data_IF_367320260407
#
_entry.id   IF_367320260407
#
_cell.length_a   1.000
_cell.length_b   1.000
_cell.length_c   1.000
_cell.angle_alpha   90.00
_cell.angle_beta   90.00
_cell.angle_gamma   90.00
#
_symmetry.space_group_name_H-M   'P 1'
#
loop_
_entity.id
_entity.type
_entity.pdbx_description
1 polymer ?
#
# COMPACT_ATOMS: atom_id res chain seq x y z
N UNK A 1 -7.04 6.63 22.31
CA UNK A 1 -7.50 7.43 21.07
C UNK A 1 -7.97 5.95 19.96
N UNK A 2 -8.88 6.18 19.28
CA UNK A 2 -9.27 5.47 18.04
C UNK A 2 -8.02 6.63 16.67
N UNK A 3 -7.13 5.74 16.44
CA UNK A 3 -6.52 6.63 15.57
C UNK A 3 -7.67 6.30 13.97
N UNK A 4 -7.05 7.44 13.58
CA UNK A 4 -7.42 7.69 11.85
C UNK A 4 -6.32 7.88 10.65
N UNK A 5 -6.71 6.80 9.73
CA UNK A 5 -5.62 7.03 8.88
C UNK A 5 -6.83 7.73 7.49
N UNK A 6 -6.30 8.57 6.92
CA UNK A 6 -6.66 9.27 5.72
C UNK A 6 -5.91 8.49 4.45
N UNK A 7 -6.52 7.97 3.31
CA UNK A 7 -5.79 7.48 2.17
C UNK A 7 -6.45 8.33 0.95
N UNK A 8 -5.55 8.62 0.05
CA UNK A 8 -6.66 9.70 -1.36
C UNK A 8 -5.87 8.47 -2.32
N UNK A 9 -6.96 7.52 -2.48
CA UNK A 9 -7.34 6.44 -3.43
C UNK A 9 -7.48 6.72 -4.44
N UNK A 10 -7.42 6.71 -5.70
CA UNK A 10 -7.30 7.25 -7.61
C UNK A 10 -7.33 6.36 -7.95
N UNK A 11 -8.92 6.23 -8.67
CA UNK A 11 -9.21 5.21 -9.95
C UNK A 11 -10.02 5.69 -11.21
N UNK A 12 -8.49 5.69 -11.90
CA UNK A 12 -9.27 6.28 -13.74
C UNK A 12 -10.21 5.56 -14.73
N UNK A 13 -9.99 4.09 -13.98
CA UNK A 13 -11.30 2.79 -14.56
C UNK A 13 -10.21 2.03 -15.26
N UNK A 14 -9.23 2.25 -15.73
CA UNK A 14 -7.72 1.22 -15.95
C UNK A 14 -6.99 1.02 -14.79
N UNK A 15 -6.56 1.98 -14.41
CA UNK A 15 -5.35 2.02 -12.99
C UNK A 15 -5.43 2.44 -11.78
N UNK A 16 -5.54 1.97 -10.88
CA UNK A 16 -5.23 2.43 -8.96
C UNK A 16 -3.97 3.27 -8.61
N UNK A 17 -4.26 3.68 -8.23
CA UNK A 17 -3.07 4.09 -7.31
C UNK A 17 -3.15 5.05 -5.90
N UNK A 18 -2.49 5.29 -5.08
CA UNK A 18 -2.72 5.63 -3.91
C UNK A 18 -1.57 6.94 -4.06
N UNK A 19 -2.30 8.20 -4.02
CA UNK A 19 -1.59 9.73 -3.88
C UNK A 19 -1.43 10.45 -3.00
N UNK A 20 -1.92 10.05 -2.12
CA UNK A 20 -1.14 10.52 -0.62
C UNK A 20 -2.09 9.59 0.53
N UNK A 21 -1.17 9.85 1.37
CA UNK A 21 -1.82 9.05 2.87
C UNK A 21 -1.31 9.89 3.92
N UNK A 22 -2.28 9.88 4.83
CA UNK A 22 -2.29 11.45 6.32
C UNK A 22 -2.69 10.91 7.44
N UNK A 23 -2.03 11.12 8.75
CA UNK A 23 -2.40 10.95 9.78
C UNK A 23 -3.81 12.04 9.93
N UNK A 24 -3.37 13.08 9.39
CA UNK A 24 -4.12 14.65 10.08
C UNK A 24 -5.18 14.99 8.74
N UNK A 25 -6.58 14.84 9.70
CA UNK A 25 -7.55 15.62 7.96
C UNK A 25 -7.51 16.60 7.52
N UNK A 26 -6.75 18.15 8.00
CA UNK A 26 -6.52 19.21 7.24
C UNK A 26 -5.55 18.77 6.40
N UNK A 27 -4.16 18.17 6.76
CA UNK A 27 -3.15 18.13 5.76
C UNK A 27 -3.86 17.10 4.52
N UNK A 28 -4.52 16.06 4.83
CA UNK A 28 -5.46 15.83 3.25
C UNK A 28 -6.27 16.30 2.83
N UNK A 29 -7.02 17.39 3.15
CA UNK A 29 -7.75 18.35 2.78
C UNK A 29 -6.69 19.26 1.74
N UNK A 30 -5.73 19.95 2.53
CA UNK A 30 -4.96 21.05 1.99
C UNK A 30 -4.05 20.21 0.72
N UNK A 31 -3.75 19.24 0.81
CA UNK A 31 -3.22 18.21 -0.53
C UNK A 31 -4.46 18.34 -1.74
N UNK A 32 -5.85 17.61 -1.49
CA UNK A 32 -6.92 17.49 -2.13
C UNK A 32 -7.09 18.62 -2.52
N UNK A 33 -7.01 19.63 -2.22
CA UNK A 33 -7.12 20.91 -2.75
C UNK A 33 -6.30 21.39 -4.14
N UNK A 34 -4.87 20.87 -3.67
CA UNK A 34 -3.47 21.18 -4.48
C UNK A 34 -3.80 20.38 -5.71
N UNK A 35 -4.56 18.98 -5.84
CA UNK A 35 -4.84 18.04 -6.96
C UNK A 35 -5.71 18.98 -8.18
N UNK A 36 -4.82 18.86 -9.72
CA UNK A 36 -4.96 19.55 -10.56
C UNK A 36 -6.64 18.65 -11.28
N UNK A 37 -7.79 20.05 -11.44
CA UNK A 37 -9.26 20.04 -11.49
C UNK A 37 -8.93 18.32 -12.45
N UNK A 38 -8.39 18.26 -13.86
CA UNK A 38 -8.45 17.61 -14.45
C UNK A 38 -8.23 16.29 -14.16
N UNK A 39 -7.63 15.95 -12.47
CA UNK A 39 -6.70 14.86 -12.07
C UNK A 39 -7.96 14.42 -10.28
N UNK A 40 -8.50 15.33 -10.27
CA UNK A 40 -9.19 15.38 -9.15
C UNK A 40 -10.80 14.73 -8.76
N UNK A 41 -11.13 14.39 -10.21
CA UNK A 41 -12.80 13.62 -10.60
C UNK A 41 -12.67 12.22 -10.35
N UNK A 42 -11.40 11.38 -10.23
CA UNK A 42 -10.27 10.28 -10.44
C UNK A 42 -10.14 9.81 -8.49
N UNK A 43 -10.12 11.16 -7.87
CA UNK A 43 -9.51 11.01 -6.21
C UNK A 43 -10.75 10.55 -5.59
N UNK A 44 -10.62 10.15 -4.44
CA UNK A 44 -11.57 9.52 -3.61
C UNK A 44 -10.66 9.82 -1.98
N UNK A 45 -10.75 10.39 -0.87
CA UNK A 45 -10.79 9.99 0.56
C UNK A 45 -11.50 8.74 0.70
N UNK A 46 -10.59 7.62 1.55
CA UNK A 46 -10.86 7.09 2.45
C UNK A 46 -10.23 6.86 3.57
N UNK A 47 -11.46 7.14 4.39
CA UNK A 47 -10.81 7.08 6.16
C UNK A 47 -10.61 5.37 6.42
N UNK A 48 -9.72 4.69 7.27
CA UNK A 48 -9.63 3.65 7.78
C UNK A 48 -9.52 4.18 9.10
N UNK A 49 -10.33 3.67 9.66
CA UNK A 49 -10.31 3.71 11.43
C UNK A 49 -9.21 2.34 12.13
N UNK A 50 -8.67 2.84 13.40
CA UNK A 50 -8.01 1.54 13.85
C UNK A 50 -6.71 1.27 12.74
N UNK A 51 -6.17 1.96 12.26
CA UNK A 51 -4.90 1.92 11.56
C UNK A 51 -4.24 2.86 12.00
N UNK A 52 -2.79 2.73 12.31
CA UNK A 52 -1.66 3.60 13.05
C UNK A 52 -0.38 3.34 12.58
N UNK A 53 0.62 4.17 12.51
CA UNK A 53 1.75 3.98 11.86
C UNK A 53 2.81 3.05 12.84
N UNK A 54 3.48 1.87 12.35
CA UNK A 54 3.64 1.76 10.97
C UNK A 54 2.64 0.44 10.58
N UNK A 55 2.23 0.78 9.25
CA UNK A 55 1.23 -0.64 8.58
C UNK A 55 1.50 -0.75 7.36
N UNK A 56 0.98 -1.77 7.00
CA UNK A 56 1.10 -2.44 5.38
C UNK A 56 -0.32 -2.19 4.44
N UNK A 57 0.18 -1.90 3.14
CA UNK A 57 -0.48 -1.87 1.96
C UNK A 57 -0.71 -3.00 1.23
N UNK A 58 -0.89 -3.88 1.56
CA UNK A 58 -1.53 -5.20 0.13
C UNK A 58 -2.07 -4.56 -1.45
N UNK A 59 -1.16 -4.62 -2.17
CA UNK A 59 -2.02 -4.42 -3.80
C UNK A 59 -2.11 -5.51 -4.32
N UNK A 60 -3.56 -5.98 -4.41
CA UNK A 60 -3.52 -7.21 -5.54
C UNK A 60 -4.61 -6.53 -6.45
N UNK A 61 -3.47 -6.68 -7.83
CA UNK A 61 -3.59 -5.70 -9.40
C UNK A 61 -4.54 -4.73 -9.11
N UNK A 62 -5.73 -4.60 -9.26
CA UNK A 62 -6.29 -3.16 -8.56
C UNK A 62 -6.68 -2.67 -7.04
N UNK A 63 -6.89 -3.76 -6.37
CA UNK A 63 -7.72 -3.69 -4.85
C UNK A 63 -6.69 -3.28 -4.05
N UNK A 64 -6.52 -2.44 -3.35
CA UNK A 64 -6.13 -2.21 -1.88
C UNK A 64 -6.37 -2.48 -0.75
N UNK A 65 -5.76 -3.66 0.22
CA UNK A 65 -5.86 -3.93 1.60
C UNK A 65 -4.72 -3.33 2.62
N UNK A 66 -5.57 -2.57 3.44
CA UNK A 66 -4.92 -2.09 4.48
C UNK A 66 -4.90 -2.95 5.52
N UNK A 67 -3.54 -3.29 6.32
CA UNK A 67 -3.56 -4.03 7.22
C UNK A 67 -2.82 -2.93 8.31
N UNK A 68 -2.84 -3.99 9.83
CA UNK A 68 -1.99 -2.94 11.13
C UNK A 68 -1.15 -4.54 11.88
N UNK A 69 -1.19 -5.91 10.80
CA UNK A 69 -1.11 -6.84 12.19
C UNK A 69 -0.50 -8.06 10.90
N UNK A 70 0.74 -8.45 11.15
CA UNK A 70 1.27 -9.38 10.44
C UNK A 70 0.52 -10.81 10.15
N UNK A 71 -0.41 -10.91 11.04
CA UNK A 71 -1.12 -12.31 11.23
C UNK A 71 -1.82 -12.41 9.70
N UNK A 72 -2.56 -10.99 9.29
CA UNK A 72 -3.44 -11.24 8.07
C UNK A 72 -2.58 -11.32 6.81
N UNK A 73 -1.38 -10.44 7.39
CA UNK A 73 -0.47 -10.71 5.77
C UNK A 73 -0.11 -12.79 5.66
N UNK A 74 0.12 -12.86 6.89
CA UNK A 74 0.78 -14.45 6.80
C UNK A 74 -0.25 -15.30 6.16
N UNK A 75 -2.20 -14.96 7.06
CA UNK A 75 -2.68 -15.77 6.26
C UNK A 75 -2.89 -15.84 5.05
N UNK A 76 -2.96 -14.39 4.22
CA UNK A 76 -3.19 -14.10 3.02
C UNK A 76 -1.44 -14.58 1.99
N UNK A 77 -0.47 -14.84 2.45
CA UNK A 77 0.36 -15.32 1.86
C UNK A 77 0.14 -17.12 1.46
N UNK A 78 -0.54 -17.76 2.29
CA UNK A 78 -0.67 -19.08 2.61
C UNK A 78 -1.74 -19.46 1.78
N UNK A 79 -2.43 -18.23 1.37
CA UNK A 79 -3.34 -18.90 -0.10
C UNK A 79 -3.23 -18.26 -1.04
N UNK A 80 -1.75 -18.05 -1.43
CA UNK A 80 -0.85 -17.87 -2.76
C UNK A 80 -1.11 -19.12 -3.86
N UNK A 81 -2.14 -19.50 -4.87
CA UNK A 81 -1.54 -20.54 -5.42
C UNK A 81 -0.39 -19.85 -6.22
N UNK A 82 0.51 -21.45 -6.25
CA UNK A 82 1.90 -20.62 -7.09
C UNK A 82 1.47 -21.32 -8.26
N UNK A 83 1.96 -20.07 -9.45
CA UNK A 83 1.81 -20.95 -10.95
C UNK A 83 3.34 -20.59 -11.67
N UNK A 84 3.99 -21.40 -12.54
CA UNK A 84 5.03 -21.53 -13.42
C UNK A 84 5.19 -20.53 -14.51
N UNK A 85 5.41 -19.06 -13.71
CA UNK A 85 5.68 -17.89 -14.17
C UNK A 85 6.71 -17.29 -12.79
N UNK A 86 7.65 -17.21 -13.74
CA UNK A 86 8.66 -16.68 -11.95
C UNK A 86 8.48 -15.25 -12.09
N UNK A 87 8.43 -14.43 -13.25
CA UNK A 87 8.09 -13.28 -12.81
C UNK A 87 6.54 -12.62 -12.62
N UNK A 88 5.89 -13.56 -12.10
CA UNK A 88 4.63 -13.12 -12.03
C UNK A 88 4.44 -12.91 -10.22
N UNK A 89 4.18 -11.58 -10.10
CA UNK A 89 4.27 -10.69 -9.13
C UNK A 89 2.38 -10.73 -8.51
N UNK A 90 2.27 -11.85 -7.71
CA UNK A 90 1.33 -11.98 -6.59
C UNK A 90 0.08 -10.49 -6.41
N UNK A 91 1.35 -10.11 -5.09
CA UNK A 91 1.16 -8.70 -4.77
C UNK A 91 2.04 -7.90 -4.59
N UNK A 92 1.60 -6.17 -4.90
CA UNK A 92 3.05 -5.16 -4.05
C UNK A 92 2.55 -5.31 -2.72
N UNK A 93 3.65 -5.71 -1.37
CA UNK A 93 3.85 -5.37 -0.15
C UNK A 93 4.12 -4.03 0.18
N UNK A 94 3.43 -2.79 0.51
CA UNK A 94 3.91 -1.67 0.62
C UNK A 94 4.18 -1.41 2.53
N UNK A 95 5.20 -0.74 3.38
CA UNK A 95 5.40 -1.01 4.83
C UNK A 95 5.24 0.76 4.67
N UNK A 96 4.26 1.12 5.61
CA UNK A 96 4.02 2.89 5.69
C UNK A 96 4.65 3.19 6.89
N UNK A 97 5.51 4.15 7.20
CA UNK A 97 5.69 4.26 8.82
C UNK A 97 5.66 5.67 8.81
N UNK A 98 5.19 6.37 8.09
CA UNK A 98 4.88 7.90 7.59
C UNK A 98 3.94 8.35 6.51
N UNK A 99 3.56 9.93 6.85
CA UNK A 99 2.53 10.44 5.71
C UNK A 99 3.46 10.49 4.17
N UNK A 100 2.70 10.12 2.94
CA UNK A 100 2.97 10.18 2.16
C UNK A 100 2.00 10.68 1.54
N UNK A 101 3.43 11.56 0.00
CA UNK A 101 2.51 12.95 -0.44
C UNK A 101 3.71 12.16 -1.92
N UNK A 102 2.50 12.61 -2.86
CA UNK A 102 3.20 12.24 -4.32
C UNK A 102 3.53 13.37 -5.12
N UNK A 103 5.08 12.93 -5.28
CA UNK A 103 5.53 14.36 -5.61
C UNK A 103 4.98 15.36 -6.64
N UNK A 104 3.73 14.90 -7.36
CA UNK A 104 2.98 15.64 -8.45
C UNK A 104 1.60 15.41 -8.11
N UNK A 105 1.51 16.18 -7.28
CA UNK A 105 -0.77 16.30 -6.56
C UNK A 105 -0.83 14.78 -7.36
N UNK A 106 -2.21 14.24 -6.70
CA UNK A 106 -3.15 13.48 -7.44
C UNK A 106 -2.27 12.11 -8.21
N UNK A 107 -0.99 12.20 -8.77
CA UNK A 107 -0.17 11.04 -9.46
C UNK A 107 0.43 10.25 -8.96
N UNK A 108 0.35 9.10 -10.12
CA UNK A 108 1.29 7.72 -9.55
C UNK A 108 2.57 7.82 -9.29
N UNK A 109 2.96 7.73 -7.81
CA UNK A 109 4.79 7.88 -7.48
C UNK A 109 5.07 6.42 -6.49
N UNK A 110 4.38 5.61 -6.22
CA UNK A 110 4.03 4.77 -5.21
C UNK A 110 5.56 3.62 -5.16
N UNK A 111 5.46 3.62 -6.54
CA UNK A 111 6.88 3.07 -6.38
C UNK A 111 8.18 4.02 -6.00
N UNK A 112 7.97 4.82 -5.60
CA UNK A 112 8.71 5.39 -4.28
C UNK A 112 8.73 4.93 -2.76
N UNK A 113 7.91 4.41 -2.25
CA UNK A 113 7.57 3.79 -0.87
C UNK A 113 8.24 2.29 -0.59
N UNK A 114 8.70 2.14 0.37
CA UNK A 114 9.43 1.04 0.64
C UNK A 114 8.45 -0.33 0.05
N UNK A 115 8.50 -1.30 -0.31
CA UNK A 115 7.85 -1.77 -0.95
C UNK A 115 8.63 -3.39 -1.35
N UNK A 116 7.83 -4.44 -1.44
CA UNK A 116 8.01 -5.98 -2.10
C UNK A 116 7.39 -6.41 -3.05
N UNK A 117 7.94 -6.92 -4.15
CA UNK A 117 7.27 -7.74 -5.02
C UNK A 117 6.58 -8.97 -4.10
N UNK A 118 5.96 -9.33 -4.32
CA UNK A 118 5.71 -10.98 -3.42
C UNK A 118 5.62 -11.60 -4.72
N UNK A 119 6.61 -12.40 -5.13
CA UNK A 119 6.78 -13.31 -6.31
C UNK A 119 6.99 -14.64 -5.69
N UNK A 120 7.20 -15.63 -6.54
CA UNK A 120 7.69 -17.10 -6.14
C UNK A 120 8.81 -16.91 -5.53
N UNK A 121 10.05 -16.53 -5.81
CA UNK A 121 11.15 -16.12 -5.31
C UNK A 121 11.09 -16.00 -3.61
N UNK A 122 9.99 -14.46 -3.28
CA UNK A 122 9.70 -13.97 -2.36
C UNK A 122 9.29 -15.66 -1.29
N UNK A 123 7.85 -16.25 -1.70
CA UNK A 123 7.23 -17.00 -0.88
C UNK A 123 8.40 -18.42 -0.90
N UNK A 124 9.57 -18.87 -1.59
CA UNK A 124 10.59 -19.57 -1.35
C UNK A 124 11.71 -19.40 0.18
N UNK A 125 11.33 -18.20 -0.33
CA UNK A 125 12.47 -17.51 1.05
C UNK A 125 12.29 -17.55 2.60
N UNK A 126 10.16 -17.25 2.09
CA UNK A 126 9.42 -16.98 3.23
C UNK A 126 9.43 -18.62 3.94
N UNK A 127 9.10 -19.44 2.98
CA UNK A 127 9.26 -20.53 3.63
C UNK A 127 10.29 -21.23 4.87
N UNK A 128 11.39 -20.11 4.34
CA UNK A 128 12.58 -21.15 5.11
C UNK A 128 13.11 -20.10 6.60
N UNK A 129 12.71 -18.69 6.06
CA UNK A 129 12.93 -17.27 6.89
C UNK A 129 11.99 -17.07 7.59
N UNK A 130 10.54 -17.15 7.41
CA UNK A 130 9.28 -16.71 7.66
C UNK A 130 9.19 -15.24 8.45
N UNK A 131 8.53 -15.05 8.88
CA UNK A 131 8.08 -13.38 9.53
C UNK A 131 9.34 -12.69 9.46
N UNK A 132 10.52 -13.02 9.78
CA UNK A 132 12.48 -12.46 10.01
C UNK A 132 12.54 -11.60 8.84
N UNK A 133 11.87 -12.34 7.93
CA UNK A 133 12.23 -12.22 5.84
C UNK A 133 11.50 -10.59 5.82
N UNK A 134 10.20 -10.27 6.28
CA UNK A 134 9.61 -9.05 6.53
C UNK A 134 10.24 -8.06 6.68
N UNK A 135 10.98 -8.22 8.26
CA UNK A 135 11.62 -7.45 9.29
C UNK A 135 13.24 -6.80 8.48
N UNK A 136 13.62 -7.88 7.93
CA UNK A 136 15.16 -7.47 7.14
C UNK A 136 14.63 -6.70 5.98
N UNK A 137 13.80 -6.63 5.43
CA UNK A 137 13.18 -6.11 4.19
C UNK A 137 12.56 -4.57 4.34
N UNK A 138 12.26 -4.15 5.82
CA UNK A 138 11.56 -2.67 6.23
C UNK A 138 13.17 -1.79 6.27
N UNK A 139 14.50 -2.19 5.78
CA UNK A 139 15.33 -1.24 5.69
C UNK A 139 15.96 -1.01 4.57
N UNK A 140 15.48 -1.15 3.28
CA UNK A 140 15.50 -1.04 2.53
C UNK A 140 15.12 0.73 2.02
#
# INVERSE_FOLDING_TARGET
>A
MISIIYIIEVSNGQNKWISGIFEEQQATLKYYDSIPGDLNEYQSVTSITSLNYPFYIVEEGTHFTYLDYYKDLEELLEHINIIEDQDHVYINLYYITNDYISKKPGTDNMGILNHLHIDNHFLEHYKVQGRDLFTRNRIA
#
